data_IF_566919698995
#
_entry.id   IF_566919698995
#
_cell.length_a   1.000
_cell.length_b   1.000
_cell.length_c   1.000
_cell.angle_alpha   90.00
_cell.angle_beta   90.00
_cell.angle_gamma   90.00
#
_symmetry.space_group_name_H-M   'P 1'
#
loop_
_entity.id
_entity.type
_entity.pdbx_description
1 polymer ?
#
# COMPACT_ATOMS: atom_id res chain seq x y z
N UNK A 1 36.09 20.14 36.97
CA UNK A 1 35.34 19.07 36.97
C UNK A 1 33.61 19.26 37.06
N UNK A 2 33.12 20.30 37.56
CA UNK A 2 31.68 20.35 36.90
C UNK A 2 30.99 20.38 35.79
N UNK A 3 32.01 20.75 34.48
CA UNK A 3 31.09 21.00 33.37
C UNK A 3 31.40 19.49 32.15
N UNK A 4 32.25 18.79 32.96
CA UNK A 4 32.04 17.44 31.92
C UNK A 4 31.08 16.39 32.34
N UNK A 5 30.60 16.56 33.99
CA UNK A 5 29.35 15.94 34.16
C UNK A 5 28.31 16.61 33.19
N UNK A 6 28.06 17.40 32.74
CA UNK A 6 26.81 18.08 31.82
C UNK A 6 26.68 17.59 30.27
N UNK A 7 27.59 16.78 30.15
CA UNK A 7 28.10 16.83 29.00
C UNK A 7 27.41 15.02 28.67
N UNK A 8 28.05 14.39 29.58
CA UNK A 8 27.62 13.05 29.97
C UNK A 8 26.41 12.98 29.81
N UNK A 9 25.57 13.66 30.74
CA UNK A 9 23.89 14.05 30.86
C UNK A 9 23.42 14.09 29.41
N UNK A 10 23.51 14.80 28.33
CA UNK A 10 22.97 15.32 27.04
C UNK A 10 23.35 14.10 26.25
N UNK A 11 24.39 13.10 26.46
CA UNK A 11 24.16 11.97 25.21
C UNK A 11 23.76 11.04 25.60
N UNK A 12 23.60 10.65 26.79
CA UNK A 12 22.81 9.50 27.51
C UNK A 12 20.84 10.16 27.34
N UNK A 13 20.50 11.31 27.12
CA UNK A 13 18.99 11.52 26.50
C UNK A 13 19.05 11.32 25.35
N UNK A 14 20.06 11.91 24.31
CA UNK A 14 20.19 11.50 22.88
C UNK A 14 20.08 10.10 22.46
N UNK A 15 20.30 9.14 23.16
CA UNK A 15 20.60 7.81 22.76
C UNK A 15 19.18 6.90 23.07
N UNK A 16 18.21 8.10 23.73
CA UNK A 16 16.89 7.10 23.99
C UNK A 16 16.01 7.90 23.15
N UNK A 17 15.90 8.51 22.48
CA UNK A 17 14.91 9.09 21.19
C UNK A 17 15.02 8.58 20.14
N UNK A 18 15.21 7.72 19.84
CA UNK A 18 15.34 6.55 18.74
C UNK A 18 13.74 6.63 18.59
N UNK A 19 12.70 8.07 18.12
CA UNK A 19 11.68 7.78 17.40
C UNK A 19 11.36 7.23 16.36
N UNK A 20 11.53 5.61 16.13
CA UNK A 20 11.21 4.67 15.41
C UNK A 20 9.43 5.33 14.84
N UNK A 21 9.09 5.90 13.43
CA UNK A 21 7.99 5.89 13.26
C UNK A 21 7.56 4.99 13.08
N UNK A 22 7.07 4.19 13.87
CA UNK A 22 6.78 2.76 13.58
C UNK A 22 4.70 2.69 12.90
N UNK A 23 4.97 1.84 12.21
CA UNK A 23 3.68 1.94 11.23
C UNK A 23 2.60 1.08 12.64
N UNK A 24 1.41 1.84 12.96
CA UNK A 24 0.37 0.37 13.80
C UNK A 24 0.03 -0.04 12.88
N UNK A 25 -0.20 -1.88 13.19
CA UNK A 25 -0.32 -2.35 12.64
C UNK A 25 -1.25 -3.35 12.64
N UNK A 26 -2.80 -3.64 12.58
CA UNK A 26 -3.62 -5.21 12.53
C UNK A 26 -3.30 -6.22 11.63
N UNK A 27 -3.14 -7.61 12.42
CA UNK A 27 -3.43 -8.41 11.59
C UNK A 27 -4.50 -8.85 11.20
N UNK A 28 -5.27 -7.94 10.98
CA UNK A 28 -6.93 -8.18 9.64
C UNK A 28 -7.34 -6.77 9.36
N UNK A 29 -8.30 -6.93 8.55
CA UNK A 29 -8.87 -5.76 8.17
C UNK A 29 -10.28 -5.22 8.91
N UNK A 30 -9.39 -3.69 9.27
CA UNK A 30 -10.18 -2.77 9.95
C UNK A 30 -11.30 -2.01 8.74
N UNK A 31 -11.05 -2.19 7.51
CA UNK A 31 -11.95 -1.59 6.79
C UNK A 31 -13.65 -1.16 7.10
N UNK A 32 -14.03 -0.07 6.84
CA UNK A 32 -15.44 0.00 6.80
C UNK A 32 -16.56 -0.62 6.68
N UNK A 33 -18.03 -0.77 6.92
CA UNK A 33 -18.65 -1.76 6.68
C UNK A 33 -19.04 -1.27 5.48
N UNK A 34 -19.09 0.21 5.27
CA UNK A 34 -19.47 0.33 3.48
C UNK A 34 -18.77 -0.19 2.30
N UNK A 35 -17.21 -0.82 2.63
CA UNK A 35 -17.13 -1.53 1.44
C UNK A 35 -18.13 -3.25 1.18
N UNK A 36 -17.95 -3.68 0.20
CA UNK A 36 -18.68 -4.08 -0.80
C UNK A 36 -18.57 -5.73 0.53
N UNK A 37 -19.83 -6.42 0.79
CA UNK A 37 -19.98 -7.66 1.96
C UNK A 37 -19.17 -8.81 1.54
N UNK A 38 -18.77 -8.84 0.38
CA UNK A 38 -18.10 -10.01 -0.91
C UNK A 38 -16.68 -9.75 -0.03
N UNK A 39 -15.99 -9.03 0.68
CA UNK A 39 -14.73 -9.04 1.21
C UNK A 39 -14.94 -8.98 2.50
N UNK A 40 -15.91 -9.18 3.24
CA UNK A 40 -15.86 -9.43 4.46
C UNK A 40 -15.36 -10.99 5.00
N UNK A 41 -15.31 -11.46 3.93
CA UNK A 41 -14.87 -13.21 4.47
C UNK A 41 -13.14 -12.73 4.47
N UNK A 42 -12.67 -11.87 3.76
CA UNK A 42 -10.92 -11.49 3.82
C UNK A 42 -10.64 -11.03 4.51
N UNK A 43 -10.84 -10.47 5.48
CA UNK A 43 -10.41 -9.59 6.72
C UNK A 43 -9.53 -10.40 7.81
N UNK A 44 -9.80 -11.71 7.80
CA UNK A 44 -8.98 -12.16 8.99
C UNK A 44 -7.70 -12.41 8.13
N UNK A 45 -7.36 -12.72 6.82
CA UNK A 45 -5.85 -12.99 5.89
C UNK A 45 -5.60 -11.35 5.58
N UNK A 46 -6.28 -10.62 5.52
CA UNK A 46 -5.63 -8.96 5.45
C UNK A 46 -5.00 -8.90 6.85
N UNK A 47 -4.18 -7.37 6.83
CA UNK A 47 -3.86 -6.56 7.13
C UNK A 47 -4.12 -4.44 7.28
N UNK A 48 -3.93 -4.78 8.32
CA UNK A 48 -4.47 -2.97 8.41
C UNK A 48 -3.48 -2.42 8.85
N UNK A 49 -2.47 -1.09 7.97
CA UNK A 49 -1.64 -0.60 8.54
C UNK A 49 -2.01 1.04 8.37
N UNK A 50 -1.86 1.85 9.24
CA UNK A 50 -1.53 3.21 9.73
C UNK A 50 -0.10 3.72 9.45
N UNK A 51 -0.06 4.92 8.79
CA UNK A 51 1.36 5.58 8.79
C UNK A 51 1.67 5.98 9.84
N UNK A 52 3.12 6.33 10.11
CA UNK A 52 3.25 6.75 11.59
C UNK A 52 3.52 8.54 11.56
N UNK A 53 3.51 9.07 10.11
CA UNK A 53 4.01 10.48 9.76
C UNK A 53 2.67 11.12 9.33
N UNK A 54 1.44 10.24 8.83
CA UNK A 54 0.87 10.35 8.15
C UNK A 54 0.29 9.20 8.28
N UNK A 55 -1.44 9.60 8.62
CA UNK A 55 -2.13 8.50 9.57
C UNK A 55 -2.72 7.79 8.23
N UNK A 56 -2.47 7.44 6.79
CA UNK A 56 -2.56 7.10 6.09
C UNK A 56 -3.35 5.97 6.39
N UNK A 57 -4.42 5.22 5.78
CA UNK A 57 -4.57 4.08 5.88
C UNK A 57 -4.54 2.86 4.63
N UNK A 58 -3.80 1.84 5.38
CA UNK A 58 -3.31 1.07 4.08
C UNK A 58 -4.80 -0.35 4.54
N UNK A 59 -4.99 -1.13 3.31
CA UNK A 59 -5.78 -2.43 3.70
C UNK A 59 -5.17 -3.41 2.58
N UNK A 60 -4.12 -3.84 2.81
CA UNK A 60 -3.23 -4.92 2.38
C UNK A 60 -3.71 -6.32 2.49
N UNK A 61 -4.13 -6.92 1.19
CA UNK A 61 -4.68 -8.62 1.15
C UNK A 61 -3.75 -9.58 0.21
N UNK A 62 -3.48 -10.48 0.86
CA UNK A 62 -2.57 -11.76 0.13
C UNK A 62 -3.32 -12.40 -0.37
N UNK A 63 -3.58 -13.32 -1.37
CA UNK A 63 -3.96 -14.56 -1.81
C UNK A 63 -3.03 -15.53 -1.78
N UNK A 64 -3.83 -16.55 -1.55
CA UNK A 64 -3.05 -17.89 -1.71
C UNK A 64 -3.45 -19.00 -3.06
N UNK A 65 -4.55 -18.12 -3.53
CA UNK A 65 -5.69 -19.09 -4.90
C UNK A 65 -5.68 -17.99 -6.26
N UNK A 66 -5.33 -18.27 -7.11
CA UNK A 66 -6.02 -18.01 -8.02
C UNK A 66 -7.15 -17.41 -8.01
N UNK A 67 -8.20 -17.98 -7.52
CA UNK A 67 -9.82 -17.95 -7.93
C UNK A 67 -9.84 -16.85 -6.27
N UNK A 68 -9.36 -17.03 -5.19
CA UNK A 68 -9.80 -16.32 -4.18
C UNK A 68 -9.93 -14.68 -4.59
N UNK A 69 -8.51 -14.60 -5.59
CA UNK A 69 -8.18 -13.28 -5.94
C UNK A 69 -9.26 -12.66 -7.22
N UNK A 70 -9.15 -13.23 -8.30
CA UNK A 70 -10.68 -13.49 -9.37
C UNK A 70 -11.51 -12.91 -9.05
N UNK A 71 -12.00 -13.76 -7.17
CA UNK A 71 -13.61 -13.57 -7.34
C UNK A 71 -13.45 -12.35 -6.20
N UNK A 72 -12.66 -11.91 -6.07
CA UNK A 72 -12.91 -10.83 -4.75
C UNK A 72 -12.62 -9.76 -6.00
N UNK A 73 -11.78 -9.79 -6.46
CA UNK A 73 -11.22 -8.57 -7.94
C UNK A 73 -12.16 -7.70 -8.38
N UNK A 74 -13.54 -7.73 -8.86
CA UNK A 74 -14.66 -7.11 -8.89
C UNK A 74 -15.37 -6.44 -8.09
N UNK A 75 -14.74 -6.51 -6.59
CA UNK A 75 -15.50 -5.98 -5.36
C UNK A 75 -14.18 -5.28 -4.61
N UNK A 76 -13.19 -5.46 -5.19
CA UNK A 76 -11.97 -4.45 -4.72
C UNK A 76 -11.87 -3.46 -5.87
N UNK A 77 -12.66 -3.56 -6.87
CA UNK A 77 -12.71 -2.35 -8.01
C UNK A 77 -13.61 -0.96 -7.42
N UNK A 78 -14.51 -1.80 -6.86
CA UNK A 78 -16.06 -1.21 -6.11
C UNK A 78 -15.33 -0.08 -4.92
N UNK A 79 -14.17 -0.33 -4.43
CA UNK A 79 -13.92 0.27 -3.32
C UNK A 79 -12.69 1.47 -3.99
N UNK A 80 -12.45 1.53 -5.18
CA UNK A 80 -11.40 2.75 -5.46
C UNK A 80 -12.90 4.19 -6.02
N UNK A 81 -11.78 5.01 -5.93
CA UNK A 81 -11.97 6.32 -6.58
C UNK A 81 -12.48 6.29 -7.44
N UNK A 82 -13.18 6.84 -8.40
CA UNK A 82 -13.65 6.94 -9.82
C UNK A 82 -12.58 7.99 -10.15
N UNK A 83 -11.98 7.29 -11.21
CA UNK A 83 -10.44 8.13 -11.88
C UNK A 83 -9.09 7.66 -11.10
N UNK A 84 -9.34 7.18 -10.17
CA UNK A 84 -7.71 6.81 -9.26
C UNK A 84 -7.20 5.86 -9.66
N UNK A 85 -5.97 5.88 -9.62
CA UNK A 85 -5.13 4.68 -10.69
C UNK A 85 -4.93 3.64 -10.15
N UNK A 86 -5.02 2.28 -10.72
CA UNK A 86 -4.14 0.88 -10.34
C UNK A 86 -3.09 0.99 -10.56
N UNK A 87 -2.63 0.83 -9.46
CA UNK A 87 -0.47 0.95 -9.32
C UNK A 87 -0.29 -0.85 -9.49
N UNK A 88 0.54 -0.94 -10.64
CA UNK A 88 1.09 -2.60 -11.10
C UNK A 88 2.51 -2.60 -10.19
N UNK A 89 2.62 -3.48 -9.08
CA UNK A 89 3.80 -3.54 -8.53
C UNK A 89 3.97 -5.04 -8.98
N UNK A 90 5.47 -5.68 -8.97
CA UNK A 90 5.95 -6.79 -8.78
C UNK A 90 6.18 -7.50 -7.28
N UNK A 91 5.89 -8.46 -7.18
CA UNK A 91 6.36 -9.09 -5.43
C UNK A 91 7.70 -9.24 -5.24
N UNK A 92 8.54 -9.49 -4.32
CA UNK A 92 7.86 -8.78 -3.31
C UNK A 92 7.62 -8.00 -2.72
N UNK A 93 6.62 -7.14 -1.84
CA UNK A 93 5.86 -6.32 -1.35
C UNK A 93 5.85 -5.95 0.33
N UNK A 94 6.63 -4.86 0.79
CA UNK A 94 5.93 -4.09 2.00
C UNK A 94 4.84 -4.68 2.35
N UNK A 95 3.41 -4.63 1.86
CA UNK A 95 2.16 -4.65 2.01
C UNK A 95 1.63 -5.68 2.21
N UNK A 96 2.66 -6.39 1.88
CA UNK A 96 2.11 -8.16 1.85
C UNK A 96 3.06 -9.09 2.79
N UNK A 97 3.85 -8.51 4.04
CA UNK A 97 4.85 -8.88 4.61
C UNK A 97 5.83 -9.61 3.96
N UNK A 98 6.50 -8.95 3.03
CA UNK A 98 7.35 -9.54 2.46
C UNK A 98 7.81 -10.95 1.91
N UNK A 99 6.76 -11.61 2.52
CA UNK A 99 6.98 -13.12 2.21
C UNK A 99 6.07 -13.88 1.35
N UNK A 100 5.12 -12.59 0.89
CA UNK A 100 4.00 -13.13 -0.30
C UNK A 100 4.41 -11.81 -1.45
N UNK A 101 3.97 -12.82 -2.87
CA UNK A 101 4.32 -12.08 -3.63
C UNK A 101 2.69 -11.86 -4.72
N UNK A 102 1.77 -12.04 -4.08
CA UNK A 102 0.55 -11.55 -4.91
C UNK A 102 -0.17 -11.08 -3.46
N UNK A 103 -0.84 -9.96 -4.16
CA UNK A 103 -2.04 -9.45 -3.29
C UNK A 103 -2.62 -7.91 -4.00
N UNK A 104 -2.90 -7.33 -3.24
CA UNK A 104 -4.00 -6.07 -3.40
C UNK A 104 -3.50 -5.26 -2.21
N UNK A 105 -3.11 -3.97 -2.26
CA UNK A 105 -2.84 -2.95 -0.87
C UNK A 105 -4.36 -2.12 -1.24
N UNK A 106 -5.00 -1.42 -0.74
CA UNK A 106 -5.89 -0.61 -1.01
C UNK A 106 -5.45 0.68 -0.41
N UNK A 107 -5.24 1.90 -0.48
CA UNK A 107 -4.63 2.57 -0.10
C UNK A 107 -5.55 3.89 0.25
N UNK A 108 -6.24 4.21 1.67
CA UNK A 108 -7.66 5.68 1.76
C UNK A 108 -6.60 6.76 2.62
N UNK A 109 -7.36 7.53 2.72
CA UNK A 109 -6.73 8.87 3.49
C UNK A 109 -7.09 8.22 4.54
N UNK A 110 -6.86 9.28 5.45
CA UNK A 110 -6.89 9.10 6.93
C UNK A 110 -8.26 8.51 7.42
N UNK A 111 -8.31 7.82 8.61
CA UNK A 111 -9.83 7.72 9.46
C UNK A 111 -10.54 9.09 9.44
N UNK A 112 -11.83 9.19 9.33
CA UNK A 112 -12.43 10.64 9.19
C UNK A 112 -12.15 11.89 8.06
N UNK A 113 -11.68 11.17 7.45
CA UNK A 113 -11.24 12.19 6.27
C UNK A 113 -11.96 11.22 4.98
N UNK A 114 -12.81 11.90 3.96
CA UNK A 114 -13.38 11.51 2.82
C UNK A 114 -12.60 12.02 1.89
N UNK A 115 -12.39 10.72 1.36
CA UNK A 115 -11.93 10.93 -0.06
C UNK A 115 -12.29 11.64 -0.93
N UNK A 116 -11.43 12.50 -1.80
CA UNK A 116 -11.98 13.28 -3.40
C UNK A 116 -12.95 11.80 -4.11
N UNK A 117 -14.22 12.70 -4.45
CA UNK A 117 -14.87 11.92 -5.25
C UNK A 117 -14.26 11.23 -6.71
N UNK A 118 -13.69 12.32 -7.25
CA UNK A 118 -12.44 11.81 -8.33
C UNK A 118 -11.58 11.89 -8.52
N UNK A 119 -10.72 11.24 -9.06
CA UNK A 119 -9.03 11.27 -9.13
C UNK A 119 -8.56 12.12 -10.04
N UNK A 120 -9.07 12.45 -10.76
CA UNK A 120 -8.76 13.85 -11.29
C UNK A 120 -8.79 15.19 -10.74
N UNK A 121 -9.25 15.39 -9.46
CA UNK A 121 -9.37 16.75 -8.55
C UNK A 121 -8.15 16.05 -7.96
N UNK A 122 -7.64 15.31 -7.84
CA UNK A 122 -6.30 14.53 -6.83
C UNK A 122 -5.54 15.62 -7.27
N UNK A 123 -5.41 16.13 -8.68
CA UNK A 123 -3.87 16.44 -9.04
C UNK A 123 -2.81 16.16 -9.34
N UNK A 124 -2.86 14.92 -9.25
CA UNK A 124 -1.11 13.92 -9.08
C UNK A 124 -1.16 13.32 -7.41
N UNK A 125 -2.17 14.03 -6.52
CA UNK A 125 -2.75 13.62 -5.13
C UNK A 125 -2.86 12.78 -4.76
N UNK A 126 -2.80 11.33 -5.16
CA UNK A 126 -3.48 10.05 -5.18
C UNK A 126 -3.42 9.62 -3.49
N UNK A 127 -2.83 10.38 -2.89
CA UNK A 127 -3.06 9.92 -1.35
C UNK A 127 -4.42 10.76 -0.58
N UNK A 128 -4.90 11.51 -0.96
CA UNK A 128 -6.10 11.82 -0.85
C UNK A 128 -7.20 11.12 -1.67
N UNK A 129 -7.19 10.11 -2.59
CA UNK A 129 -8.13 8.98 -2.87
C UNK A 129 -8.10 7.59 -2.54
N UNK A 130 -9.17 6.76 -2.87
CA UNK A 130 -8.94 5.92 -2.62
C UNK A 130 -8.37 4.95 -3.78
N UNK A 131 -7.02 4.14 -4.01
CA UNK A 131 -6.49 3.89 -5.29
C UNK A 131 -5.94 2.49 -4.37
N UNK A 132 -5.80 1.33 -5.54
CA UNK A 132 -5.05 0.24 -5.67
C UNK A 132 -3.76 -0.11 -6.12
N UNK A 133 -2.86 -0.38 -5.42
CA UNK A 133 -1.88 -0.95 -5.77
C UNK A 133 -2.13 -2.89 -6.13
N UNK A 134 -1.76 -3.33 -7.68
CA UNK A 134 -1.57 -4.46 -7.43
C UNK A 134 -0.57 -4.90 -7.77
N UNK A 135 -0.25 -5.56 -6.80
CA UNK A 135 0.92 -6.74 -6.42
C UNK A 135 0.89 -8.00 -7.48
N UNK A 136 1.84 -8.33 -8.68
CA UNK A 136 1.46 -9.21 -9.52
C UNK A 136 2.80 -10.26 -9.66
N UNK A 137 2.65 -11.31 -9.57
CA UNK A 137 3.26 -12.50 -9.62
C UNK A 137 2.76 -12.76 -10.71
N UNK A 138 1.70 -13.23 -11.78
CA UNK A 138 1.84 -13.60 -12.86
C UNK A 138 1.10 -15.25 -12.29
N UNK A 139 1.04 -15.48 -11.54
CA UNK A 139 -0.03 -17.34 -11.21
C UNK A 139 -0.88 -16.81 -10.25
N UNK A 140 -0.92 -16.13 -9.15
CA UNK A 140 -2.11 -15.78 -8.73
C UNK A 140 -2.73 -14.43 -9.40
N UNK A 141 -2.09 -13.33 -9.37
CA UNK A 141 -2.37 -12.37 -9.29
C UNK A 141 -1.87 -12.08 -10.89
N UNK A 142 -2.34 -12.43 -12.20
CA UNK A 142 -2.12 -13.06 -13.45
C UNK A 142 -2.90 -11.99 -14.46
N UNK A 143 -1.93 -10.73 -14.68
CA UNK A 143 -2.88 -9.72 -15.62
C UNK A 143 -3.41 -9.82 -16.92
N UNK A 144 -3.19 -11.01 -17.55
CA UNK A 144 -3.63 -11.53 -18.94
C UNK A 144 -5.21 -12.27 -18.66
N UNK A 145 -5.61 -12.30 -17.68
CA UNK A 145 -6.56 -12.90 -17.06
C UNK A 145 -7.75 -12.12 -16.06
N UNK A 146 -6.88 -11.12 -15.80
CA UNK A 146 -7.76 -10.40 -15.02
C UNK A 146 -8.63 -9.08 -15.81
N UNK A 147 -9.69 -8.39 -15.95
CA UNK A 147 -10.02 -7.76 -16.60
C UNK A 147 -9.57 -6.42 -15.91
N UNK A 148 -8.94 -5.66 -16.67
CA UNK A 148 -8.68 -3.91 -15.89
C UNK A 148 -10.09 -2.77 -16.96
N UNK A 149 -9.97 -1.84 -15.78
CA UNK A 149 -11.37 -1.25 -16.32
C UNK A 149 -10.75 -0.21 -17.26
N UNK A 150 -11.36 0.19 -18.45
CA UNK A 150 -10.89 0.69 -19.05
C UNK A 150 -11.02 1.60 -18.94
N UNK A 151 -11.64 2.65 -18.29
CA UNK A 151 -11.61 4.29 -17.94
C UNK A 151 -10.82 4.44 -16.39
N UNK A 152 -9.75 3.44 -16.03
CA UNK A 152 -8.80 3.51 -15.08
C UNK A 152 -7.69 3.53 -15.56
N UNK A 153 -7.25 4.88 -14.90
CA UNK A 153 -5.43 5.25 -14.88
C UNK A 153 -4.96 3.71 -14.84
N UNK A 154 -3.86 3.34 -15.45
CA UNK A 154 -3.03 2.29 -14.84
C UNK A 154 -1.27 2.94 -14.81
N UNK A 155 -0.99 2.77 -13.63
CA UNK A 155 0.43 3.18 -13.42
C UNK A 155 1.05 2.05 -13.12
N UNK A 156 2.11 1.55 -14.68
CA UNK A 156 3.02 0.02 -14.55
C UNK A 156 4.68 0.70 -14.10
N UNK A 157 4.83 0.27 -12.36
CA UNK A 157 5.86 0.21 -11.98
C UNK A 157 6.59 -1.32 -11.55
N UNK A 158 6.09 -2.21 -12.41
CA UNK A 158 7.07 -3.60 -11.83
C UNK A 158 8.42 -3.58 -12.40
N UNK A 159 8.82 -2.65 -12.94
CA UNK A 159 9.94 -2.31 -13.82
C UNK A 159 11.06 -1.38 -13.06
N UNK A 160 10.62 -0.70 -12.66
CA UNK A 160 11.18 0.92 -12.42
C UNK A 160 12.71 0.72 -11.71
N UNK A 161 12.88 -0.60 -10.91
CA UNK A 161 14.11 -0.74 -10.88
C UNK A 161 15.19 -1.16 -11.91
N UNK A 162 14.80 -1.94 -12.99
CA UNK A 162 15.54 -2.36 -13.77
C UNK A 162 15.96 -1.11 -14.61
N UNK A 163 15.22 -0.16 -14.82
CA UNK A 163 15.54 1.01 -15.56
C UNK A 163 16.61 1.89 -15.15
N UNK A 164 16.19 2.15 -13.59
CA UNK A 164 17.42 3.00 -12.87
C UNK A 164 19.16 2.48 -13.15
N UNK A 165 19.00 1.31 -13.02
CA UNK A 165 20.55 0.20 -12.96
C UNK A 165 20.94 0.38 -14.45
N UNK A 166 19.78 0.53 -15.43
CA UNK A 166 20.06 0.72 -16.61
C UNK A 166 21.06 1.78 -17.27
N UNK A 167 20.44 3.41 -16.80
CA UNK A 167 20.88 4.02 -16.65
C UNK A 167 22.36 4.40 -16.24
N UNK A 168 22.55 4.19 -14.96
CA UNK A 168 23.65 4.09 -14.53
C UNK A 168 25.13 3.06 -14.96
N UNK A 169 24.63 2.16 -15.77
CA UNK A 169 25.58 0.77 -16.43
C UNK A 169 26.01 2.01 -18.17
N UNK A 170 25.06 2.78 -18.70
CA UNK A 170 25.30 3.51 -19.86
C UNK A 170 26.37 4.94 -20.09
N UNK A 171 26.28 5.71 -18.70
CA UNK A 171 27.60 6.64 -18.22
C UNK A 171 28.56 6.27 -18.09
N UNK A 172 29.59 4.80 -18.61
CA UNK A 172 30.71 4.41 -18.12
C UNK A 172 32.18 4.19 -18.87
#
# INVERSE_FOLDING_TARGET
MKKTFAFLTAIALCAMCSLYADYSVSDQGTWPKSWPAELEPLRKQARSLEGPLRPLLHYSISFKKREEFEAAWPHLLKVKTKGAPIVLRRGPSFWLDNEKNAGVCVHTPPEGQAPIADGKDAKGNWEKTVYIELIADGEIVDLNRIPLPADTPIVDERFKDEQNKSVDRSGG
#
